data_IF_789017362446
#
_entry.id   IF_789017362446
#
_cell.length_a   1.000
_cell.length_b   1.000
_cell.length_c   1.000
_cell.angle_alpha   90.00
_cell.angle_beta   90.00
_cell.angle_gamma   90.00
#
_symmetry.space_group_name_H-M   'P 1'
#
loop_
_entity.id
_entity.type
_entity.pdbx_description
1 polymer ?
#
# COMPACT_ATOMS: atom_id res chain seq x y z
N UNK A 1 18.68 2.29 19.93
CA UNK A 1 17.79 2.80 19.11
C UNK A 1 17.34 1.78 18.42
N UNK A 2 15.85 1.25 18.29
CA UNK A 2 15.58 0.10 17.48
C UNK A 2 15.97 0.56 15.58
N UNK A 3 15.69 -1.25 14.89
CA UNK A 3 15.62 -0.73 13.67
C UNK A 3 14.66 -0.68 12.76
N UNK A 4 13.55 -0.43 12.52
CA UNK A 4 12.08 -0.05 12.18
C UNK A 4 12.19 -0.23 10.63
N UNK A 5 11.35 -1.11 10.24
CA UNK A 5 10.75 -1.43 8.88
C UNK A 5 9.52 -1.81 9.21
N UNK A 6 8.89 -1.24 8.07
CA UNK A 6 7.09 -1.88 7.66
C UNK A 6 6.64 -2.79 6.88
N UNK A 7 5.80 -3.39 7.07
CA UNK A 7 5.49 -4.31 6.19
C UNK A 7 3.70 -4.16 5.57
N UNK A 8 3.56 -3.83 4.84
CA UNK A 8 2.22 -3.44 3.99
C UNK A 8 1.69 -4.73 3.81
N UNK A 9 0.13 -5.06 4.10
CA UNK A 9 -0.49 -6.26 3.74
C UNK A 9 -1.88 -5.95 3.41
N UNK A 10 -1.95 -7.03 2.26
CA UNK A 10 -4.05 -6.36 1.99
C UNK A 10 -4.52 -7.83 2.16
N UNK A 11 -5.24 -7.56 2.70
CA UNK A 11 -6.01 -8.77 3.37
C UNK A 11 -7.41 -9.32 2.53
N UNK A 12 -7.91 -8.87 1.39
CA UNK A 12 -8.21 -9.43 0.08
C UNK A 12 -7.32 -9.91 -0.96
N UNK A 13 -6.74 -9.58 -1.44
CA UNK A 13 -5.42 -9.80 -2.18
C UNK A 13 -4.17 -11.07 -1.94
N UNK A 14 -4.07 -10.98 -0.38
CA UNK A 14 -2.80 -11.22 0.18
C UNK A 14 -1.62 -10.80 -0.24
N UNK A 15 -1.30 -9.68 -0.81
CA UNK A 15 -0.46 -8.80 -1.40
C UNK A 15 0.39 -8.50 0.15
N UNK A 16 1.94 -8.76 -0.11
CA UNK A 16 2.54 -8.29 0.90
C UNK A 16 3.77 -7.59 0.71
N UNK A 17 3.93 -6.56 0.89
CA UNK A 17 5.16 -5.57 0.66
C UNK A 17 6.28 -5.55 1.89
N UNK A 18 7.24 -5.21 1.40
CA UNK A 18 7.91 -4.37 2.72
C UNK A 18 9.40 -3.61 2.73
N UNK A 19 9.17 -2.74 3.23
CA UNK A 19 10.07 -1.46 3.39
C UNK A 19 11.48 -1.86 3.78
N UNK A 20 12.78 -1.24 3.44
CA UNK A 20 13.84 -1.25 3.49
C UNK A 20 13.89 -1.03 5.43
N UNK A 21 14.95 -1.32 5.95
CA UNK A 21 14.95 -1.14 7.40
C UNK A 21 15.72 -0.23 7.69
N UNK A 22 15.09 1.21 8.59
CA UNK A 22 16.35 1.78 8.76
C UNK A 22 17.18 1.94 9.78
N UNK A 23 18.09 1.62 10.00
CA UNK A 23 19.01 1.65 11.13
C UNK A 23 19.11 2.55 12.32
N UNK A 24 19.30 2.37 13.44
CA UNK A 24 19.42 3.39 14.41
C UNK A 24 18.19 4.98 14.49
N UNK A 25 17.29 4.25 14.34
CA UNK A 25 16.00 5.35 14.09
C UNK A 25 15.16 5.92 14.76
N UNK A 26 14.44 6.19 15.57
CA UNK A 26 13.03 6.16 15.95
C UNK A 26 11.94 7.16 14.63
N UNK A 27 12.45 7.81 13.98
CA UNK A 27 11.80 8.64 12.97
C UNK A 27 12.47 7.68 11.60
N UNK A 28 11.64 6.45 11.04
CA UNK A 28 12.14 6.18 10.53
C UNK A 28 11.45 7.09 9.34
N UNK A 29 12.43 7.05 8.04
CA UNK A 29 11.77 7.86 6.82
C UNK A 29 11.84 6.94 5.36
N UNK A 30 11.40 6.05 5.44
CA UNK A 30 10.53 5.17 3.98
C UNK A 30 10.81 5.45 2.55
N UNK A 31 10.14 6.60 2.30
CA UNK A 31 9.33 7.31 1.70
C UNK A 31 9.69 6.22 0.19
N UNK A 32 9.12 4.68 0.48
CA UNK A 32 8.70 4.00 -0.46
C UNK A 32 7.20 3.46 -0.84
N UNK A 33 6.94 3.71 -1.93
CA UNK A 33 5.62 3.48 -2.91
C UNK A 33 5.05 2.65 -3.64
N UNK A 34 4.34 1.25 -3.32
CA UNK A 34 3.85 0.34 -3.25
C UNK A 34 2.73 0.50 -4.08
N UNK A 35 2.71 -0.19 -5.12
CA UNK A 35 1.09 -0.12 -6.12
C UNK A 35 0.62 -1.50 -5.34
N UNK A 36 -0.99 -0.98 -5.02
CA UNK A 36 -1.01 -2.36 -4.15
C UNK A 36 -2.71 -2.25 -4.98
N UNK A 37 -3.39 -3.78 -5.33
CA UNK A 37 -4.66 -4.12 -5.75
C UNK A 37 -5.55 -4.26 -4.34
N UNK A 38 -6.70 -2.76 -4.51
CA UNK A 38 -7.46 -3.05 -3.18
C UNK A 38 -8.59 -3.37 -3.90
N UNK A 39 -9.47 -4.50 -3.22
CA UNK A 39 -10.92 -4.62 -3.97
C UNK A 39 -11.77 -4.55 -3.22
N UNK A 40 -13.23 -4.43 -3.39
CA UNK A 40 -14.32 -3.28 -2.99
C UNK A 40 -14.26 -3.76 -1.13
N UNK A 41 -13.81 -4.95 -0.67
CA UNK A 41 -14.29 -4.87 0.41
C UNK A 41 -12.78 -5.54 1.60
N UNK A 42 -11.51 -4.97 1.14
CA UNK A 42 -10.12 -4.97 0.95
C UNK A 42 -9.55 -4.40 1.92
N UNK A 43 -8.89 -4.54 2.78
CA UNK A 43 -8.79 -3.76 4.09
C UNK A 43 -6.71 -3.47 4.01
N UNK A 44 -6.19 -2.53 4.15
CA UNK A 44 -5.00 -2.19 4.37
C UNK A 44 -4.13 -2.29 5.42
N UNK A 45 -2.89 -3.19 6.57
CA UNK A 45 -2.45 -3.95 7.20
C UNK A 45 -1.27 -3.21 7.09
N UNK A 46 -0.87 -1.87 7.62
CA UNK A 46 0.00 -1.78 7.97
C UNK A 46 1.61 -1.66 9.11
N UNK A 47 2.33 -2.75 9.68
CA UNK A 47 2.85 -3.13 10.80
C UNK A 47 4.15 -2.63 10.49
N UNK A 48 5.12 -2.13 11.75
CA UNK A 48 5.94 -2.13 12.08
C UNK A 48 6.80 -2.66 12.60
N UNK A 49 7.85 -3.02 12.46
CA UNK A 49 8.58 -4.16 13.04
C UNK A 49 10.02 -3.75 13.56
N UNK A 50 10.87 -3.84 14.71
CA UNK A 50 12.27 -3.17 15.01
C UNK A 50 12.83 -4.93 13.95
N UNK A 51 13.77 -4.97 13.04
CA UNK A 51 14.79 -5.86 12.88
C UNK A 51 15.70 -6.31 13.50
N UNK A 52 16.12 -5.70 14.96
CA UNK A 52 17.09 -6.27 15.53
C UNK A 52 16.59 -6.95 16.61
N UNK A 53 15.22 -6.82 16.73
CA UNK A 53 14.50 -7.80 18.17
C UNK A 53 13.50 -8.95 17.26
N UNK A 54 13.58 -8.91 16.15
CA UNK A 54 12.88 -10.00 15.11
C UNK A 54 13.37 -11.37 14.97
N UNK A 55 14.83 -11.15 15.03
CA UNK A 55 15.04 -12.48 15.13
C UNK A 55 15.65 -13.41 16.61
N UNK A 56 14.98 -12.72 17.31
CA UNK A 56 15.22 -13.36 18.97
C UNK A 56 13.96 -14.10 19.26
N UNK A 57 12.68 -13.85 19.06
CA UNK A 57 11.71 -14.92 19.22
C UNK A 57 10.83 -14.50 17.83
N UNK A 58 9.87 -15.29 17.89
CA UNK A 58 8.39 -15.15 16.71
C UNK A 58 7.92 -13.98 17.33
N UNK A 59 7.16 -12.99 16.80
CA UNK A 59 6.54 -11.51 17.06
C UNK A 59 7.55 -10.74 18.53
N UNK A 60 8.70 -11.03 18.41
CA UNK A 60 9.34 -10.18 19.06
C UNK A 60 9.54 -8.77 18.45
N UNK A 61 9.89 -7.64 19.20
CA UNK A 61 10.27 -6.36 18.19
C UNK A 61 8.86 -5.72 17.04
N UNK A 62 7.66 -6.45 17.52
CA UNK A 62 6.46 -5.21 16.93
C UNK A 62 6.69 -4.28 17.49
N UNK A 63 6.36 -2.93 16.64
CA UNK A 63 6.46 -1.46 17.12
C UNK A 63 5.11 -1.29 16.89
N UNK A 64 4.04 -1.71 16.64
CA UNK A 64 2.63 -1.27 16.18
C UNK A 64 2.31 -1.61 14.67
N UNK A 65 0.65 -1.66 14.39
CA UNK A 65 0.64 -1.39 13.45
C UNK A 65 -0.68 -0.44 13.09
N UNK A 66 -1.31 -0.17 11.78
CA UNK A 66 -2.64 0.42 11.27
C UNK A 66 -3.45 -0.26 10.64
N UNK A 67 -4.70 -0.63 10.62
CA UNK A 67 -5.29 -1.43 9.60
C UNK A 67 -6.58 -0.16 9.52
N UNK A 68 -6.75 -0.12 7.86
CA UNK A 68 -7.04 0.91 7.64
C UNK A 68 -8.24 -0.15 6.27
N UNK A 69 -9.54 0.36 7.29
CA UNK A 69 -10.65 0.03 6.70
C UNK A 69 -11.09 0.11 4.93
N UNK A 70 -11.32 -0.47 4.25
CA UNK A 70 -12.22 -0.09 3.22
C UNK A 70 -12.58 1.38 3.31
N UNK A 71 -14.18 1.48 3.99
CA UNK A 71 -14.48 2.63 4.13
C UNK A 71 -13.40 3.81 3.90
N UNK A 72 -12.38 3.17 5.05
CA UNK A 72 -11.41 4.89 4.64
C UNK A 72 -10.18 4.76 4.37
N UNK A 73 -9.92 3.76 3.00
CA UNK A 73 -9.09 4.16 2.28
C UNK A 73 -9.74 4.58 1.41
N UNK A 74 -11.38 4.52 0.90
CA UNK A 74 -11.84 5.44 -0.15
C UNK A 74 -11.82 6.77 0.19
N UNK A 75 -11.91 6.81 1.99
CA UNK A 75 -12.12 8.34 2.28
C UNK A 75 -10.37 9.13 2.38
N UNK A 76 -9.61 8.48 2.29
CA UNK A 76 -7.87 8.77 2.69
C UNK A 76 -7.33 8.82 1.47
N UNK A 77 -7.63 8.09 0.50
CA UNK A 77 -7.28 8.29 -1.06
C UNK A 77 -7.46 9.71 -1.49
N UNK A 78 -6.48 10.63 -2.22
CA UNK A 78 -6.38 11.29 -3.25
C UNK A 78 -6.21 12.77 -1.93
N UNK A 79 -6.19 12.57 -0.81
CA UNK A 79 -6.01 13.75 0.65
C UNK A 79 -5.11 13.94 0.83
N UNK A 80 -3.95 13.62 0.43
CA UNK A 80 -2.67 13.82 0.73
C UNK A 80 -2.34 12.75 1.52
N UNK A 81 -1.08 13.42 2.48
CA UNK A 81 -0.08 13.08 3.47
C UNK A 81 -1.39 12.66 5.06
N UNK A 82 -1.61 11.62 5.39
CA UNK A 82 -2.37 11.35 6.36
C UNK A 82 -1.78 10.73 7.51
N UNK A 83 -1.79 11.42 8.86
CA UNK A 83 -1.03 10.59 10.06
C UNK A 83 -2.10 9.71 10.95
N UNK A 84 -1.55 8.51 11.38
CA UNK A 84 -2.38 7.73 11.88
C UNK A 84 -1.67 6.91 12.70
N UNK A 85 -1.92 7.13 14.16
CA UNK A 85 -1.42 6.24 15.09
C UNK A 85 -1.06 5.32 15.09
N UNK A 86 -0.22 4.90 16.15
CA UNK A 86 -0.09 2.95 15.61
C UNK A 86 -0.87 2.62 17.00
N UNK A 87 -1.17 1.43 16.69
CA UNK A 87 -2.17 0.40 17.43
C UNK A 87 -1.56 -0.75 17.18
N UNK A 88 -1.36 -1.69 18.76
CA UNK A 88 -1.59 -2.83 19.06
C UNK A 88 -2.06 -3.96 18.09
N UNK A 89 -1.37 -4.70 17.95
CA UNK A 89 -1.52 -5.76 16.93
C UNK A 89 -2.89 -6.79 17.91
N UNK A 90 -2.37 -7.05 18.75
CA UNK A 90 -3.09 -8.35 19.62
C UNK A 90 -3.56 -7.34 21.13
N UNK A 91 -4.56 -7.39 21.14
CA UNK A 91 -5.11 -6.58 22.88
C UNK A 91 -3.95 -7.11 23.72
N UNK A 92 -3.54 -8.19 24.05
CA UNK A 92 -2.58 -9.17 25.00
C UNK A 92 -1.18 -8.46 24.44
N UNK A 93 -0.98 -7.93 23.43
CA UNK A 93 0.65 -7.85 23.37
C UNK A 93 0.91 -7.07 24.82
N UNK A 94 2.23 -7.28 25.17
CA UNK A 94 2.68 -7.14 26.63
C UNK A 94 3.53 -5.76 25.82
N UNK A 95 3.91 -5.79 25.01
CA UNK A 95 4.97 -4.58 24.18
C UNK A 95 4.02 -3.10 23.89
N UNK A 96 4.16 -2.05 24.86
CA UNK A 96 3.47 -0.62 24.50
C UNK A 96 4.02 0.07 23.28
N UNK A 97 2.71 0.14 22.26
CA UNK A 97 3.01 0.64 21.00
C UNK A 97 2.69 2.02 21.39
N UNK A 98 3.64 3.34 20.58
CA UNK A 98 3.50 4.21 21.21
C UNK A 98 4.23 4.54 19.55
N UNK A 99 3.70 5.61 18.80
CA UNK A 99 4.07 6.08 17.71
C UNK A 99 3.66 6.82 16.30
N UNK A 100 3.55 7.23 15.46
CA UNK A 100 2.29 7.46 14.33
C UNK A 100 3.40 7.76 12.92
N UNK A 101 2.12 6.61 11.92
CA UNK A 101 3.23 6.74 10.71
C UNK A 101 2.72 7.67 9.82
N UNK A 102 3.11 7.89 9.11
CA UNK A 102 2.65 9.11 7.80
C UNK A 102 2.51 8.24 6.74
N UNK A 103 1.63 8.31 6.14
CA UNK A 103 1.42 7.48 4.72
C UNK A 103 0.35 8.53 3.45
N UNK A 104 0.22 8.37 2.31
CA UNK A 104 -0.62 9.00 1.20
C UNK A 104 -0.77 7.61 0.85
N UNK A 105 -2.30 7.41 0.43
CA UNK A 105 -3.20 6.60 -0.64
C UNK A 105 -3.07 7.84 -1.61
N UNK A 106 -2.91 6.76 -2.61
CA UNK A 106 -3.35 7.50 -4.22
C UNK A 106 -3.71 6.83 -5.03
N UNK A 107 -5.09 6.87 -5.62
CA UNK A 107 -6.10 6.59 -6.33
C UNK A 107 -5.32 6.04 -7.93
N UNK A 108 -4.80 5.23 -7.92
CA UNK A 108 -4.68 4.69 -9.00
C UNK A 108 -5.79 4.16 -10.27
N UNK A 109 -7.31 4.54 -10.31
CA UNK A 109 -8.35 4.78 -10.59
C UNK A 109 -8.14 4.68 -12.28
N UNK A 110 -8.27 3.56 -12.95
CA UNK A 110 -8.27 3.28 -14.46
C UNK A 110 -9.62 4.08 -14.63
N UNK A 111 -9.89 5.00 -14.10
CA UNK A 111 -11.53 5.41 -14.27
C UNK A 111 -11.66 6.98 -13.84
N UNK A 112 -10.91 7.96 -14.39
CA UNK A 112 -10.90 9.41 -13.96
C UNK A 112 -10.50 9.39 -15.85
N UNK A 113 -10.82 9.80 -16.27
CA UNK A 113 -10.52 10.49 -17.71
C UNK A 113 -8.98 10.20 -18.60
N UNK A 114 -9.06 9.74 -19.73
CA UNK A 114 -8.16 9.54 -20.70
C UNK A 114 -6.82 8.48 -20.37
N UNK A 115 -6.98 7.32 -21.02
CA UNK A 115 -5.72 6.70 -21.84
C UNK A 115 -6.85 5.44 -22.01
N UNK A 116 -8.19 5.75 -23.29
CA UNK A 116 -7.67 4.91 -24.48
C UNK A 116 -6.65 5.06 -25.26
N UNK A 117 -5.58 4.34 -24.87
CA UNK A 117 -4.66 4.15 -26.26
C UNK A 117 -5.54 4.44 -27.70
N UNK A 118 -5.91 5.16 -27.85
CA UNK A 118 -6.44 5.50 -29.45
C UNK A 118 -4.99 6.22 -29.84
N UNK A 119 -4.09 5.44 -30.73
CA UNK A 119 -3.49 5.62 -31.67
C UNK A 119 -4.42 6.73 -32.67
N UNK A 120 -4.43 7.67 -32.69
CA UNK A 120 -4.81 8.98 -33.07
C UNK A 120 -4.03 8.98 -34.63
N UNK A 121 -4.03 8.07 -35.90
CA UNK A 121 -3.57 8.54 -37.04
C UNK A 121 -3.99 10.37 -37.23
N UNK A 122 -3.27 11.09 -37.83
CA UNK A 122 -3.29 12.46 -38.29
C UNK A 122 -4.25 12.99 -38.84
N UNK A 123 -5.17 11.63 -39.73
CA UNK A 123 -6.77 11.84 -40.30
C UNK A 123 -7.51 11.46 -39.41
N UNK A 124 -8.47 11.87 -38.41
CA UNK A 124 -9.71 11.22 -38.12
C UNK A 124 -10.57 10.53 -38.52
N UNK A 125 -10.52 9.54 -38.49
CA UNK A 125 -11.56 8.75 -39.13
C UNK A 125 -11.96 7.12 -38.29
N UNK A 126 -13.45 7.00 -38.44
CA UNK A 126 -13.31 5.64 -37.54
C UNK A 126 -13.90 5.04 -38.28
N UNK A 127 -13.05 3.74 -39.19
CA UNK A 127 -12.86 2.78 -39.28
C UNK A 127 -13.10 1.50 -38.90
N UNK A 128 -14.33 0.72 -38.50
CA UNK A 128 -14.26 -0.56 -38.37
C UNK A 128 -14.82 -1.08 -39.54
N UNK A 129 -13.72 -1.96 -40.04
CA UNK A 129 -14.17 -3.12 -41.44
C UNK A 129 -13.63 -4.28 -40.82
N UNK A 130 -15.14 -5.16 -41.17
CA UNK A 130 -14.70 -6.35 -40.57
C UNK A 130 -15.13 -7.40 -41.98
N UNK A 131 -13.93 -7.63 -42.23
CA UNK A 131 -14.03 -8.84 -43.35
C UNK A 131 -12.26 -8.72 -44.17
N UNK A 132 -11.10 -9.62 -43.52
CA UNK A 132 -10.19 -9.86 -44.63
C UNK A 132 -9.65 -10.66 -43.51
N UNK A 133 -9.91 -11.94 -43.56
CA UNK A 133 -8.85 -13.34 -43.16
C UNK A 133 -7.71 -12.93 -43.81
N UNK A 134 -6.48 -13.47 -43.49
CA UNK A 134 -5.34 -13.64 -44.22
C UNK A 134 -5.02 -15.18 -44.47
N UNK A 135 -4.80 -15.42 -45.52
CA UNK A 135 -3.99 -16.80 -46.08
C UNK A 135 -3.56 -16.38 -47.51
N UNK A 136 -2.38 -16.86 -47.61
CA UNK A 136 -1.76 -17.35 -48.74
C UNK A 136 -1.26 -16.68 -50.15
#
# INVERSE_FOLDING_TARGET
LPDPFCKVSVDGSGQCHSTDTCKNTLDPKWNQHYDLYIGNNDSITISIWNHKKIHKKQGAGFLGCVRIATNSIQRLKDTGYQRLDLTKGHADDPEPVKGQIVISLLSRDGRGSGSVNVVMDRLGNLGFSPDELPEG
#
